data_IF_656255239388
#
_entry.id   IF_656255239388
#
_cell.length_a   1.000
_cell.length_b   1.000
_cell.length_c   1.000
_cell.angle_alpha   90.00
_cell.angle_beta   90.00
_cell.angle_gamma   90.00
#
_symmetry.space_group_name_H-M   'P 1'
#
loop_
_entity.id
_entity.type
_entity.pdbx_description
1 polymer ?
#
# COMPACT_ATOMS: atom_id res chain seq x y z
N UNK A 1 9.99 -18.63 7.67
CA UNK A 1 11.71 -18.61 8.28
C UNK A 1 11.43 -18.74 9.98
N UNK A 2 12.06 -19.64 10.70
CA UNK A 2 12.13 -19.99 11.90
C UNK A 2 12.68 -18.43 12.91
N UNK A 3 11.78 -17.74 14.13
CA UNK A 3 12.50 -16.49 14.46
C UNK A 3 13.78 -16.65 15.12
N UNK A 4 14.51 -17.52 15.21
CA UNK A 4 15.58 -17.92 15.57
C UNK A 4 16.45 -17.58 14.64
N UNK A 5 16.15 -17.54 13.35
CA UNK A 5 17.27 -17.45 11.75
C UNK A 5 16.98 -16.13 11.76
N UNK A 6 16.42 -15.00 12.11
CA UNK A 6 16.00 -13.77 11.50
C UNK A 6 17.31 -12.90 11.76
N UNK A 7 18.24 -12.88 12.86
CA UNK A 7 19.33 -12.25 13.08
C UNK A 7 20.50 -12.91 12.46
N UNK A 8 20.58 -14.29 12.53
CA UNK A 8 21.25 -14.56 11.18
C UNK A 8 21.97 -14.91 9.98
N UNK A 9 20.09 -14.25 9.44
CA UNK A 9 19.75 -14.04 8.03
C UNK A 9 19.96 -12.42 7.63
N UNK A 10 19.44 -11.31 8.54
CA UNK A 10 19.91 -10.24 8.94
C UNK A 10 21.38 -9.96 8.84
N UNK A 11 22.39 -10.58 9.55
CA UNK A 11 23.81 -11.04 9.92
C UNK A 11 24.93 -11.40 8.21
N UNK A 12 23.94 -12.28 7.43
CA UNK A 12 23.82 -12.82 6.21
C UNK A 12 24.04 -11.76 5.31
N UNK A 13 22.81 -10.79 5.08
CA UNK A 13 22.56 -9.82 4.29
C UNK A 13 23.68 -8.94 4.41
N UNK A 14 24.00 -8.35 5.44
CA UNK A 14 24.58 -7.09 5.89
C UNK A 14 26.14 -7.67 5.48
N UNK A 15 26.81 -9.00 5.28
CA UNK A 15 28.27 -9.83 5.22
C UNK A 15 28.04 -9.72 3.48
N UNK A 16 26.98 -9.58 2.93
CA UNK A 16 27.07 -10.42 1.64
C UNK A 16 27.17 -9.36 0.61
N UNK A 17 28.57 -8.74 -0.08
CA UNK A 17 29.12 -7.50 -0.81
C UNK A 17 27.70 -7.61 -2.19
N UNK A 18 27.25 -8.85 -2.45
CA UNK A 18 26.27 -8.59 -3.40
C UNK A 18 25.12 -7.60 -2.80
N UNK A 19 24.81 -7.63 -2.27
CA UNK A 19 23.83 -6.28 -1.50
C UNK A 19 24.33 -5.17 -1.08
N UNK A 20 25.70 -4.76 -0.86
CA UNK A 20 26.11 -3.67 -0.73
C UNK A 20 26.11 -2.62 -2.04
N UNK A 21 26.12 -3.11 -3.66
CA UNK A 21 25.60 -2.31 -4.39
C UNK A 21 23.80 -2.00 -4.55
N UNK A 22 22.99 -2.36 -3.87
CA UNK A 22 21.76 -1.98 -3.47
C UNK A 22 21.52 -0.83 -2.55
N UNK A 23 20.31 0.14 -2.80
CA UNK A 23 20.19 0.60 -2.07
C UNK A 23 19.34 0.73 -1.08
N UNK A 24 18.53 -0.09 -0.98
CA UNK A 24 17.22 -0.88 -0.81
C UNK A 24 17.05 -1.92 -0.40
N UNK A 25 16.41 -2.70 0.54
CA UNK A 25 15.61 -4.10 0.73
C UNK A 25 13.98 -4.39 0.79
N UNK A 26 13.87 -5.42 -0.08
CA UNK A 26 12.24 -5.82 0.50
C UNK A 26 12.03 -6.81 1.42
N UNK A 27 11.22 -6.36 2.31
CA UNK A 27 11.35 -7.37 3.61
C UNK A 27 9.69 -7.78 3.88
N UNK A 28 9.06 -8.55 2.62
CA UNK A 28 8.01 -8.42 3.16
C UNK A 28 7.37 -9.63 3.98
N UNK A 29 7.66 -10.65 4.26
CA UNK A 29 7.49 -11.47 5.22
C UNK A 29 7.60 -10.92 6.88
N UNK A 30 8.29 -10.25 6.95
CA UNK A 30 8.31 -9.58 8.23
C UNK A 30 7.89 -8.39 8.56
N UNK A 31 7.51 -7.83 7.80
CA UNK A 31 6.61 -6.98 7.64
C UNK A 31 4.42 -7.07 7.67
N UNK A 32 4.60 -7.85 7.10
CA UNK A 32 2.94 -8.67 6.96
C UNK A 32 2.84 -9.92 8.06
N UNK A 33 3.41 -10.81 8.14
CA UNK A 33 3.49 -11.67 9.06
C UNK A 33 3.91 -11.18 10.41
N UNK A 34 3.02 -12.09 11.29
CA UNK A 34 3.48 -12.18 12.75
C UNK A 34 3.04 -13.15 13.32
N UNK A 35 4.39 -14.54 13.78
CA UNK A 35 3.95 -15.54 14.24
C UNK A 35 4.61 -15.94 15.84
N UNK A 36 4.35 -17.16 16.11
CA UNK A 36 4.75 -17.96 16.81
C UNK A 36 6.23 -18.65 16.44
N UNK A 37 7.46 -19.09 17.33
CA UNK A 37 8.30 -19.71 17.25
C UNK A 37 8.10 -20.74 18.21
N UNK A 38 7.30 -21.13 18.68
CA UNK A 38 7.21 -22.35 19.97
C UNK A 38 8.23 -23.22 20.06
N UNK A 39 8.35 -23.77 18.92
CA UNK A 39 9.71 -24.74 18.88
C UNK A 39 11.21 -24.05 19.59
N UNK A 40 11.41 -22.83 18.94
CA UNK A 40 12.25 -21.85 19.71
C UNK A 40 12.17 -21.04 21.16
N UNK A 41 10.73 -21.51 21.45
CA UNK A 41 10.10 -20.22 22.56
C UNK A 41 10.16 -19.26 22.51
N UNK A 42 9.66 -18.39 21.20
CA UNK A 42 9.41 -17.44 20.59
C UNK A 42 7.54 -17.31 20.63
N UNK A 43 6.97 -16.37 21.57
CA UNK A 43 5.67 -16.23 21.24
C UNK A 43 5.59 -14.89 20.06
N UNK A 44 4.48 -14.60 20.08
CA UNK A 44 3.76 -13.29 18.87
C UNK A 44 4.54 -11.83 19.45
N UNK A 45 4.76 -11.82 20.53
CA UNK A 45 5.23 -10.42 21.23
C UNK A 45 6.61 -10.38 20.82
N UNK A 46 7.28 -11.08 21.58
CA UNK A 46 8.47 -11.76 21.82
C UNK A 46 9.43 -11.94 20.04
N UNK A 47 8.53 -12.30 19.23
CA UNK A 47 8.89 -12.22 17.83
C UNK A 47 8.66 -10.82 17.24
N UNK A 48 7.51 -10.01 17.77
CA UNK A 48 7.31 -8.85 17.27
C UNK A 48 9.10 -7.69 17.56
N UNK A 49 8.79 -7.86 19.02
CA UNK A 49 10.23 -7.43 19.76
C UNK A 49 11.66 -7.63 18.99
N UNK A 50 11.74 -9.00 18.71
CA UNK A 50 12.99 -9.28 18.24
C UNK A 50 13.22 -8.76 16.61
N UNK A 51 12.12 -8.66 15.95
CA UNK A 51 11.92 -7.91 14.56
C UNK A 51 12.24 -6.88 14.74
N UNK A 52 11.74 -5.76 15.49
CA UNK A 52 12.02 -4.19 15.84
C UNK A 52 12.78 -4.21 16.20
N UNK A 53 13.83 -4.93 16.91
CA UNK A 53 15.32 -4.59 17.50
C UNK A 53 16.22 -4.69 16.91
N UNK A 54 16.49 -5.53 15.33
CA UNK A 54 17.19 -6.31 14.74
C UNK A 54 16.96 -5.43 13.38
N UNK A 55 15.77 -5.22 12.81
CA UNK A 55 15.90 -4.14 11.70
C UNK A 55 16.38 -2.62 11.49
N UNK A 56 16.99 -2.22 12.78
CA UNK A 56 17.55 -0.90 12.61
C UNK A 56 19.21 -1.43 12.06
N UNK A 57 19.30 -2.16 12.44
CA UNK A 57 21.04 -2.82 11.55
C UNK A 57 20.98 -3.05 10.14
N UNK A 58 19.52 -3.18 9.92
CA UNK A 58 19.62 -3.12 8.25
C UNK A 58 19.68 -1.41 7.88
N UNK A 59 18.86 -0.64 9.02
CA UNK A 59 18.54 0.49 8.18
C UNK A 59 19.62 1.55 8.43
N UNK A 60 20.89 1.01 8.80
CA UNK A 60 21.89 1.94 8.73
C UNK A 60 22.86 2.21 7.83
N UNK A 61 22.14 0.96 6.49
CA UNK A 61 23.10 1.51 5.38
C UNK A 61 22.24 1.30 4.54
N UNK A 62 20.71 1.42 4.13
CA UNK A 62 19.95 0.73 3.12
C UNK A 62 18.39 1.20 3.46
N UNK A 63 17.32 1.53 2.56
CA UNK A 63 16.15 1.65 3.04
C UNK A 63 15.68 0.29 3.05
N UNK A 64 14.30 -0.05 3.75
CA UNK A 64 13.55 -1.34 3.56
C UNK A 64 12.08 -0.33 2.91
N UNK A 65 11.82 -1.64 2.07
CA UNK A 65 10.28 -1.49 2.08
C UNK A 65 9.81 -2.99 2.68
N UNK A 66 8.45 -2.63 3.20
CA UNK A 66 7.85 -3.92 3.82
C UNK A 66 6.01 -4.50 2.78
N UNK A 67 5.70 -5.22 2.45
CA UNK A 67 3.98 -5.20 2.36
C UNK A 67 3.51 -5.29 3.49
N UNK A 68 2.39 -4.81 3.58
CA UNK A 68 1.50 -4.38 4.32
C UNK A 68 1.51 -3.88 5.50
N UNK A 69 2.79 -3.78 6.32
CA UNK A 69 3.46 -3.24 7.27
C UNK A 69 3.28 -3.50 8.75
N UNK A 70 3.14 -4.46 9.82
CA UNK A 70 3.49 -4.85 10.89
C UNK A 70 3.79 -3.43 11.58
N UNK A 71 3.03 -2.94 12.63
CA UNK A 71 3.26 -2.05 13.52
C UNK A 71 4.86 -2.05 14.02
N UNK A 72 5.37 -3.67 14.20
CA UNK A 72 6.56 -3.76 15.22
C UNK A 72 7.89 -3.43 13.78
N UNK A 73 6.86 -2.97 12.26
CA UNK A 73 8.45 -2.69 11.26
C UNK A 73 7.88 -1.23 10.91
N UNK A 74 7.33 -0.42 10.99
CA UNK A 74 6.83 0.56 10.39
C UNK A 74 7.68 1.74 10.67
N UNK A 75 8.61 1.64 12.22
CA UNK A 75 9.41 2.59 12.41
C UNK A 75 10.97 2.72 11.87
N UNK A 76 10.96 1.35 11.25
CA UNK A 76 12.26 0.87 9.82
C UNK A 76 12.03 1.14 8.79
N UNK A 77 11.09 1.58 8.29
CA UNK A 77 10.56 1.44 6.81
C UNK A 77 10.62 2.52 6.24
N UNK A 78 11.00 2.45 4.70
CA UNK A 78 10.36 4.07 4.26
C UNK A 78 9.68 4.05 3.16
N UNK A 79 9.06 2.70 2.81
CA UNK A 79 8.14 2.11 2.16
C UNK A 79 7.44 1.33 2.44
N UNK A 80 6.36 1.45 2.53
CA UNK A 80 4.86 0.60 2.64
C UNK A 80 4.18 -0.35 1.25
N UNK A 81 4.63 -1.20 0.59
CA UNK A 81 3.52 -1.81 -0.38
C UNK A 81 2.26 -2.41 0.16
N UNK A 82 1.43 -2.37 -0.82
CA UNK A 82 -0.29 -2.66 -0.55
C UNK A 82 -0.44 -2.37 0.88
N UNK A 83 -0.53 -1.44 1.37
CA UNK A 83 -1.27 -1.17 2.61
C UNK A 83 -2.64 -0.53 2.45
N UNK A 84 -3.43 -1.19 3.08
CA UNK A 84 -4.35 -1.73 3.06
C UNK A 84 -5.34 -0.55 2.94
N UNK A 85 -6.40 -0.48 1.68
CA UNK A 85 -7.05 0.46 1.41
C UNK A 85 -8.78 0.97 1.99
N UNK A 86 -9.13 -0.85 2.53
CA UNK A 86 -10.31 -1.18 2.95
C UNK A 86 -9.95 -1.65 4.23
N UNK A 87 -11.38 -0.95 5.33
CA UNK A 87 -11.61 -1.73 6.68
C UNK A 87 -12.11 -2.78 6.42
N UNK A 88 -11.79 -4.38 7.56
CA UNK A 88 -12.40 -5.21 7.59
C UNK A 88 -13.51 -4.69 8.15
N UNK A 89 -14.75 -4.99 7.00
CA UNK A 89 -16.07 -4.75 7.45
C UNK A 89 -16.76 -6.19 8.67
N UNK A 90 -16.64 -5.64 9.94
CA UNK A 90 -17.24 -6.69 11.12
C UNK A 90 -18.22 -6.23 11.48
N UNK A 91 -19.77 -5.93 11.20
CA UNK A 91 -21.51 -6.02 11.94
C UNK A 91 -21.35 -5.01 11.33
N UNK A 92 -22.77 -4.26 12.18
CA UNK A 92 -23.79 -3.34 11.01
C UNK A 92 -23.89 -2.10 11.23
N UNK A 93 -22.65 -1.17 11.64
CA UNK A 93 -22.61 -0.15 11.21
C UNK A 93 -21.25 0.62 11.47
N UNK A 94 -20.74 0.77 10.68
CA UNK A 94 -18.95 1.63 10.76
C UNK A 94 -18.92 2.59 9.47
N UNK A 95 -18.89 3.73 10.15
CA UNK A 95 -17.85 4.73 8.62
C UNK A 95 -16.63 4.31 9.04
N UNK A 96 -15.95 3.84 7.23
CA UNK A 96 -14.65 3.22 7.55
C UNK A 96 -13.84 4.62 7.73
N UNK A 97 -12.88 4.39 8.56
CA UNK A 97 -11.90 5.82 8.60
C UNK A 97 -10.28 5.47 8.71
N UNK A 98 -9.72 5.95 7.73
CA UNK A 98 -8.18 5.89 7.09
C UNK A 98 -7.67 5.96 8.21
N UNK A 99 -7.13 4.82 9.26
CA UNK A 99 -6.66 5.47 10.70
C UNK A 99 -5.35 5.68 10.07
N UNK A 100 -4.61 4.04 9.45
CA UNK A 100 -2.98 4.29 9.01
C UNK A 100 -2.55 5.24 8.22
N UNK A 101 -3.53 5.70 7.16
CA UNK A 101 -3.11 6.83 6.27
C UNK A 101 -3.14 7.94 6.99
N UNK A 102 -4.25 8.44 7.71
CA UNK A 102 -4.06 9.53 8.83
C UNK A 102 -2.22 9.53 9.90
N UNK A 103 -2.23 8.07 10.16
CA UNK A 103 -0.99 8.75 10.83
C UNK A 103 0.18 8.35 9.89
N UNK A 104 0.20 7.64 8.84
CA UNK A 104 1.76 7.14 8.20
C UNK A 104 2.05 8.54 7.40
N UNK A 105 0.90 9.04 6.42
CA UNK A 105 0.81 9.86 5.48
C UNK A 105 1.81 10.99 6.22
N UNK A 106 2.96 11.44 4.62
CA UNK A 106 3.72 12.52 5.23
C UNK A 106 5.49 12.04 5.75
N UNK A 107 5.18 10.86 6.82
CA UNK A 107 6.15 9.90 7.74
C UNK A 107 6.64 8.76 6.74
N UNK A 108 5.57 7.60 6.05
CA UNK A 108 6.38 6.77 5.58
C UNK A 108 5.28 6.94 3.91
N UNK A 109 6.40 6.16 2.68
CA UNK A 109 5.31 6.26 1.81
C UNK A 109 4.90 5.16 2.17
N UNK A 110 3.95 5.34 0.88
CA UNK A 110 3.29 4.02 0.61
C UNK A 110 2.03 3.90 -0.87
N UNK A 111 2.04 2.65 -0.90
CA UNK A 111 1.04 2.27 -1.93
C UNK A 111 -0.70 1.86 -1.67
N UNK A 112 -1.06 1.99 -2.61
CA UNK A 112 -2.31 0.92 -2.52
C UNK A 112 -2.35 -1.12 -2.84
N UNK A 113 -3.43 -1.45 -2.41
CA UNK A 113 -3.46 -2.76 -2.95
C UNK A 113 -3.47 -2.79 -4.66
N UNK A 114 -2.88 -4.03 -5.15
CA UNK A 114 -2.96 -3.71 -6.85
C UNK A 114 -4.01 -3.56 -7.16
N UNK A 115 -4.26 -2.43 -7.81
CA UNK A 115 -5.72 -1.85 -8.66
C UNK A 115 -6.25 -3.12 -9.70
N UNK A 116 -5.05 -3.68 -10.38
CA UNK A 116 -6.03 -4.54 -11.36
C UNK A 116 -6.30 -5.58 -10.54
N UNK A 117 -6.34 -6.37 -8.98
CA UNK A 117 -6.92 -7.15 -8.56
C UNK A 117 -8.43 -7.13 -8.07
N UNK A 118 -8.61 -5.77 -8.03
CA UNK A 118 -9.99 -5.22 -7.57
C UNK A 118 -11.19 -5.54 -8.59
N UNK A 119 -12.27 -5.81 -7.93
CA UNK A 119 -13.63 -6.00 -8.89
C UNK A 119 -13.70 -4.79 -9.15
N UNK A 120 -13.22 -3.69 -8.50
CA UNK A 120 -13.75 -2.40 -9.10
C UNK A 120 -12.88 -1.41 -9.25
N UNK A 121 -12.10 -1.56 -10.06
CA UNK A 121 -10.64 -0.81 -10.31
C UNK A 121 -10.83 0.90 -10.51
N UNK A 122 -12.34 1.31 -10.33
CA UNK A 122 -12.33 2.96 -10.75
C UNK A 122 -12.69 2.97 -9.06
N UNK A 123 -13.61 2.69 -8.36
CA UNK A 123 -13.52 2.64 -6.77
C UNK A 123 -12.40 2.86 -6.29
N UNK A 124 -11.59 1.40 -6.45
CA UNK A 124 -10.45 1.20 -5.97
C UNK A 124 -9.30 2.52 -6.29
N UNK A 125 -9.14 3.02 -7.63
CA UNK A 125 -8.14 4.12 -8.06
C UNK A 125 -8.88 5.62 -7.00
N UNK A 126 -9.83 5.84 -6.75
CA UNK A 126 -10.85 6.57 -6.54
C UNK A 126 -10.11 6.82 -4.93
N UNK A 127 -10.52 5.92 -4.60
CA UNK A 127 -9.82 5.62 -2.79
C UNK A 127 -8.11 5.49 -2.66
N UNK A 128 -7.74 5.16 -3.79
CA UNK A 128 -6.34 5.14 -3.51
C UNK A 128 -5.43 6.61 -3.34
N UNK A 129 -6.52 7.37 -4.17
CA UNK A 129 -6.08 9.07 -4.19
C UNK A 129 -6.82 9.43 -3.08
N UNK A 130 -7.91 9.25 -2.80
CA UNK A 130 -8.84 9.57 -0.98
C UNK A 130 -7.56 9.51 -0.21
N UNK A 131 -7.15 8.72 0.14
CA UNK A 131 -5.72 8.03 0.80
C UNK A 131 -4.30 8.35 1.36
N UNK A 132 -4.07 9.43 -0.23
CA UNK A 132 -2.90 9.60 -0.69
C UNK A 132 -1.72 8.68 -1.08
N UNK A 133 -2.77 7.40 -1.02
CA UNK A 133 -1.79 6.45 -1.54
C UNK A 133 -0.60 6.39 -2.90
N UNK A 134 0.17 5.79 -3.23
CA UNK A 134 0.98 5.74 -4.45
C UNK A 134 -0.16 4.10 -5.64
N UNK A 135 -0.96 4.70 -6.36
CA UNK A 135 -1.63 3.13 -7.24
C UNK A 135 -0.33 2.59 -7.73
N UNK A 136 -0.72 0.81 -7.30
CA UNK A 136 -0.02 -0.43 -7.21
C UNK A 136 -0.94 -1.04 -8.60
N UNK A 137 0.14 -1.70 -8.42
CA UNK A 137 -0.40 -3.25 -9.69
C UNK A 137 0.74 -4.09 -9.70
N UNK A 138 0.14 -5.44 -10.04
CA UNK A 138 1.04 -6.41 -10.10
C UNK A 138 0.94 -7.06 -11.12
N UNK A 139 2.43 -7.17 -12.24
CA UNK A 139 2.23 -8.03 -13.54
C UNK A 139 3.07 -9.07 -13.75
N UNK A 140 3.15 -9.52 -14.59
CA UNK A 140 3.85 -10.38 -15.52
C UNK A 140 4.26 -10.10 -16.82
N UNK A 141 5.23 -10.43 -17.28
CA UNK A 141 5.89 -10.00 -18.29
C UNK A 141 5.85 -10.97 -19.77
N UNK A 142 5.16 -12.13 -19.40
CA UNK A 142 5.13 -13.18 -20.08
C UNK A 142 3.90 -13.83 -19.90
N UNK A 143 2.97 -14.35 -20.54
CA UNK A 143 1.97 -15.04 -20.53
C UNK A 143 2.13 -16.03 -20.47
N UNK A 144 1.49 -16.66 -19.37
CA UNK A 144 2.13 -18.15 -18.79
C UNK A 144 1.35 -19.33 -19.44
N UNK A 145 0.42 -19.09 -20.83
CA UNK A 145 -0.24 -19.94 -21.01
C UNK A 145 0.36 -20.47 -22.60
N UNK A 146 1.35 -19.51 -23.00
CA UNK A 146 1.64 -19.79 -24.91
C UNK A 146 2.16 -21.40 -25.04
N UNK A 147 2.08 -22.43 -24.02
CA UNK A 147 3.32 -23.45 -24.19
C UNK A 147 2.47 -24.91 -24.09
N UNK A 148 1.18 -25.12 -22.93
CA UNK A 148 0.38 -26.03 -22.89
C UNK A 148 1.11 -26.92 -22.08
N UNK A 149 1.72 -26.45 -21.21
CA UNK A 149 2.99 -27.20 -20.70
C UNK A 149 2.70 -27.36 -19.22
N UNK A 150 2.20 -26.19 -18.16
CA UNK A 150 1.75 -26.17 -17.31
C UNK A 150 0.39 -26.62 -16.73
N UNK A 151 0.26 -27.99 -16.43
CA UNK A 151 -0.69 -28.59 -15.76
C UNK A 151 -1.58 -27.72 -14.59
N UNK A 152 -2.86 -27.60 -14.72
CA UNK A 152 -4.08 -27.28 -13.99
C UNK A 152 -3.55 -26.69 -12.44
N UNK A 153 -2.46 -25.84 -12.20
CA UNK A 153 -2.99 -25.18 -11.20
C UNK A 153 -4.02 -23.73 -11.07
N UNK A 154 -4.96 -24.19 -10.41
CA UNK A 154 -6.10 -23.02 -9.98
C UNK A 154 -6.10 -21.56 -9.93
N UNK A 155 -4.65 -21.50 -10.03
CA UNK A 155 -3.86 -20.04 -9.97
C UNK A 155 -4.27 -19.26 -11.60
N UNK A 156 -4.47 -20.47 -12.76
CA UNK A 156 -3.87 -20.00 -13.56
C UNK A 156 -4.88 -18.07 -14.44
N UNK A 157 -6.04 -18.34 -13.70
CA UNK A 157 -6.79 -17.05 -14.29
C UNK A 157 -6.80 -15.95 -13.64
N UNK A 158 -5.34 -15.70 -12.56
CA UNK A 158 -5.35 -14.61 -11.99
C UNK A 158 -3.84 -14.17 -12.66
N UNK A 159 -3.32 -15.17 -12.89
CA UNK A 159 -1.79 -15.04 -13.84
C UNK A 159 -2.05 -14.82 -15.27
N UNK A 160 -3.11 -15.23 -15.75
CA UNK A 160 -3.34 -14.02 -17.26
C UNK A 160 -4.16 -12.90 -16.94
N UNK A 161 -5.29 -12.49 -15.49
CA UNK A 161 -5.44 -11.25 -15.96
C UNK A 161 -4.36 -10.27 -15.31
N UNK A 162 -2.93 -10.64 -15.09
CA UNK A 162 -2.02 -9.67 -14.74
C UNK A 162 -1.01 -9.66 -16.11
N UNK A 163 -1.12 -9.90 -16.97
CA UNK A 163 0.05 -9.79 -18.51
C UNK A 163 0.04 -8.18 -18.17
N UNK A 164 0.96 -8.19 -18.52
CA UNK A 164 1.05 -6.40 -18.70
C UNK A 164 0.59 -5.12 -19.50
N UNK A 165 0.69 -6.08 -20.96
CA UNK A 165 0.23 -5.05 -22.04
C UNK A 165 -1.46 -5.02 -21.86
N UNK A 166 -2.15 -5.83 -20.83
CA UNK A 166 -3.57 -5.75 -20.79
C UNK A 166 -3.71 -4.46 -19.90
N UNK A 167 -3.03 -3.86 -18.99
CA UNK A 167 -2.84 -2.68 -18.06
C UNK A 167 -1.89 -2.12 -18.35
N UNK A 168 -0.88 -1.41 -18.81
CA UNK A 168 0.13 -0.39 -18.96
C UNK A 168 -0.72 0.58 -19.27
N UNK A 169 -1.61 0.93 -20.19
CA UNK A 169 -2.30 2.36 -20.80
C UNK A 169 -3.21 2.76 -19.51
N UNK A 170 -3.92 1.65 -19.17
CA UNK A 170 -4.77 2.49 -17.97
C UNK A 170 -3.94 2.73 -16.77
N UNK A 171 -2.59 1.97 -16.79
CA UNK A 171 -1.67 2.33 -15.24
C UNK A 171 -0.81 3.55 -15.42
N UNK A 172 -0.59 3.76 -17.04
CA UNK A 172 -0.20 5.40 -17.26
C UNK A 172 -0.81 6.54 -16.79
N UNK A 173 -2.34 5.60 -17.22
CA UNK A 173 -3.15 6.92 -17.16
C UNK A 173 -3.64 7.52 -15.72
N UNK A 174 -3.97 6.41 -15.20
CA UNK A 174 -4.22 6.48 -13.25
C UNK A 174 -2.91 7.19 -12.93
N UNK A 175 -1.62 6.69 -12.85
CA UNK A 175 -0.54 7.29 -12.73
C UNK A 175 -0.40 8.78 -13.07
N UNK A 176 -0.94 9.34 -14.17
CA UNK A 176 -0.50 10.50 -14.18
C UNK A 176 -1.65 11.42 -13.44
N UNK A 177 -3.11 10.68 -13.36
CA UNK A 177 -3.72 11.67 -12.77
C UNK A 177 -3.89 11.82 -10.77
N UNK A 178 -2.73 10.61 -10.62
CA UNK A 178 -2.70 10.37 -8.96
C UNK A 178 -1.26 11.33 -9.00
N UNK A 179 -0.15 11.49 -9.56
CA UNK A 179 0.86 11.97 -9.82
C UNK A 179 0.41 14.03 -9.55
N UNK A 180 -0.70 14.16 -10.52
CA UNK A 180 -1.31 15.80 -10.44
C UNK A 180 -2.10 16.34 -9.16
N UNK A 181 -2.33 15.06 -8.25
CA UNK A 181 -2.94 15.57 -7.20
C UNK A 181 -2.59 14.92 -6.31
N UNK A 182 -1.18 14.45 -6.49
CA UNK A 182 -0.16 13.71 -4.75
C UNK A 182 1.15 14.17 -4.93
N UNK A 183 2.16 14.39 -6.10
CA UNK A 183 2.83 13.87 -6.14
C UNK A 183 3.72 15.39 -4.88
N UNK A 184 3.30 16.74 -4.65
CA UNK A 184 3.90 17.66 -3.79
C UNK A 184 2.92 17.15 -2.09
N UNK A 185 1.75 16.13 -1.94
CA UNK A 185 1.67 16.46 -0.73
C UNK A 185 2.36 14.84 -0.31
N UNK A 186 3.18 14.22 -0.81
CA UNK A 186 3.77 12.78 -0.21
C UNK A 186 4.66 13.35 1.01
N UNK A 187 5.07 14.38 1.42
CA UNK A 187 5.63 14.41 2.95
C UNK A 187 4.92 15.59 3.56
N UNK A 188 3.38 15.72 2.54
CA UNK A 188 2.03 16.29 4.10
C UNK A 188 1.52 15.48 4.94
N UNK A 189 1.31 16.18 6.30
CA UNK A 189 0.74 15.18 6.62
C UNK A 189 -0.62 14.96 6.44
N UNK A 190 -2.19 14.18 6.66
CA UNK A 190 -3.15 14.62 7.00
C UNK A 190 -3.59 15.03 8.29
N UNK A 191 -4.28 15.67 7.81
CA UNK A 191 -5.38 16.30 9.02
C UNK A 191 -6.52 16.38 9.44
N UNK A 192 -7.13 15.83 8.48
CA UNK A 192 -8.62 15.46 8.69
C UNK A 192 -9.09 14.74 7.29
N UNK A 193 -10.08 13.60 7.44
CA UNK A 193 -10.88 12.98 6.39
C UNK A 193 -12.18 12.68 7.31
N UNK A 194 -12.68 12.68 6.25
CA UNK A 194 -14.25 13.16 6.46
C UNK A 194 -15.26 13.29 5.30
N UNK A 195 -16.55 12.08 5.67
CA UNK A 195 -17.37 12.03 4.31
C UNK A 195 -18.28 13.56 4.84
N UNK A 196 -18.37 14.26 3.75
CA UNK A 196 -18.81 15.65 4.10
C UNK A 196 -20.61 15.38 3.21
N UNK A 197 -20.57 14.80 2.68
CA UNK A 197 -21.93 14.39 1.59
C UNK A 197 -22.31 12.46 1.81
N UNK A 198 -23.15 11.90 1.89
CA UNK A 198 -23.26 10.69 1.54
C UNK A 198 -22.55 10.44 0.23
N UNK A 199 -20.91 9.76 -0.23
CA UNK A 199 -20.69 9.02 -0.60
C UNK A 199 -19.51 10.74 -1.53
N UNK A 200 -19.27 11.61 -0.80
CA UNK A 200 -18.19 12.57 -0.91
C UNK A 200 -17.33 13.03 0.24
N UNK A 201 -16.31 11.85 0.04
CA UNK A 201 -15.40 12.17 1.08
C UNK A 201 -14.51 13.50 0.69
N UNK A 202 -13.96 14.12 1.66
CA UNK A 202 -12.69 15.16 2.29
C UNK A 202 -11.69 14.65 2.82
N UNK A 203 -10.58 14.73 2.18
CA UNK A 203 -9.28 14.41 2.96
C UNK A 203 -8.28 16.14 2.92
N UNK A 204 -7.76 16.71 3.75
CA UNK A 204 -7.61 17.38 4.17
C UNK A 204 -5.63 17.86 4.37
N UNK A 205 -4.70 18.42 4.30
CA UNK A 205 -3.53 18.30 4.44
C UNK A 205 -3.19 19.64 5.12
N UNK A 206 -1.83 19.25 6.17
CA UNK A 206 -1.27 20.62 6.63
C UNK A 206 -1.10 21.56 5.94
N UNK A 207 -0.68 21.06 4.12
CA UNK A 207 -0.30 22.41 3.53
C UNK A 207 -1.59 23.42 2.91
N UNK A 208 -2.57 22.64 3.73
CA UNK A 208 -4.01 23.49 3.32
C UNK A 208 -4.73 22.78 2.14
N UNK A 209 -3.92 21.91 1.46
CA UNK A 209 -4.29 21.48 0.23
C UNK A 209 -6.04 20.60 0.50
N UNK A 210 -6.76 20.24 -0.02
CA UNK A 210 -7.77 19.28 0.09
C UNK A 210 -8.16 18.45 -1.10
N UNK A 211 -8.33 17.46 -1.25
CA UNK A 211 -9.00 16.39 -1.97
C UNK A 211 -10.11 15.75 -1.43
N UNK A 212 -10.96 16.39 -2.48
CA UNK A 212 -12.36 15.38 -2.71
C UNK A 212 -12.51 14.66 -3.75
N UNK A 213 -13.61 13.64 -2.74
CA UNK A 213 -13.29 12.57 -3.58
C UNK A 213 -15.24 11.54 -3.94
N UNK A 214 -15.68 11.67 -5.04
CA UNK A 214 -17.12 11.82 -5.21
C UNK A 214 -17.59 10.00 -5.81
N UNK A 215 -18.07 9.39 -5.10
CA UNK A 215 -18.65 7.99 -5.20
C UNK A 215 -19.60 8.07 -6.01
N UNK A 216 -20.65 9.14 -5.96
CA UNK A 216 -22.42 8.89 -6.52
C UNK A 216 -21.46 9.29 -8.10
N UNK A 217 -22.81 8.73 -8.56
CA UNK A 217 -23.20 8.58 -10.04
C UNK A 217 -23.57 10.06 -10.82
N UNK A 218 -23.59 11.17 -9.79
CA UNK A 218 -23.94 12.47 -10.08
C UNK A 218 -22.87 13.88 -9.62
N UNK A 219 -22.73 14.96 -10.40
CA UNK A 219 -22.18 15.96 -10.00
C UNK A 219 -22.27 16.71 -8.59
N UNK A 220 -21.35 16.67 -7.54
CA UNK A 220 -21.84 17.20 -6.21
C UNK A 220 -21.37 19.04 -6.21
N UNK A 221 -22.21 19.46 -5.56
CA UNK A 221 -21.73 20.94 -5.06
C UNK A 221 -21.49 21.11 -4.08
N UNK A 222 -20.45 21.36 -3.05
CA UNK A 222 -20.30 21.58 -2.11
C UNK A 222 -19.55 23.16 -2.04
N UNK A 223 -20.50 23.51 -1.18
CA UNK A 223 -20.12 25.17 -0.96
C UNK A 223 -19.59 26.19 -2.40
N UNK A 224 -20.10 26.19 -3.50
CA UNK A 224 -19.76 26.63 -4.48
C UNK A 224 -18.64 25.83 -5.86
N UNK A 225 -18.33 24.66 -5.15
CA UNK A 225 -17.29 24.11 -5.61
C UNK A 225 -17.66 22.95 -6.19
N UNK A 226 -17.54 22.59 -7.67
CA UNK A 226 -18.46 20.78 -8.11
C UNK A 226 -17.49 20.09 -8.33
N UNK A 227 -17.68 18.50 -7.75
CA UNK A 227 -16.57 17.51 -7.40
C UNK A 227 -18.07 16.35 -8.80
N UNK A 228 -16.77 16.54 -9.27
CA UNK A 228 -17.30 15.36 -10.92
C UNK A 228 -18.05 13.98 -10.38
N UNK A 229 -19.08 13.20 -10.71
CA UNK A 229 -19.50 12.09 -10.50
C UNK A 229 -18.56 11.07 -10.96
N UNK A 230 -18.51 10.33 -9.81
CA UNK A 230 -17.32 8.80 -9.52
C UNK A 230 -15.74 9.43 -10.16
N UNK A 231 -15.55 10.63 -9.41
CA UNK A 231 -14.15 11.38 -10.02
C UNK A 231 -13.68 12.22 -8.29
N UNK A 232 -12.52 12.36 -9.08
CA UNK A 232 -11.90 13.76 -7.65
C UNK A 232 -11.77 14.92 -7.99
N UNK A 233 -11.37 15.84 -7.25
CA UNK A 233 -10.83 17.32 -7.14
C UNK A 233 -10.29 17.55 -6.19
N UNK A 234 -8.78 18.12 -6.76
CA UNK A 234 -7.91 18.84 -5.74
C UNK A 234 -8.37 20.33 -5.77
N UNK A 235 -8.13 21.26 -4.25
CA UNK A 235 -8.65 22.37 -4.00
C UNK A 235 -7.12 22.84 -2.89
N UNK A 236 -6.57 23.86 -3.88
CA UNK A 236 -5.06 24.44 -3.17
C UNK A 236 -5.31 25.64 -2.02
#
# INVERSE_FOLDING_TARGET
LGMKYVEKSIISILGNTRFSQFNGLCVNDVGSLLYSDYKNGFNRQESAEMISEQLPSLTANMKLMTDTGNFCVIKNVSFISHLPTRASQSGSAYVSVPFLQLVLHGIVGYSSEPLNFSEDAKTSFLRCVEYGASPAYEWTYSRTHADGKTKSDENSAETIGVYYENWIASASAQYERADAALKDLQAARMTSHSEIRNGVFCTEYDTGAKIYVNYTESNVNISGITVPAGDFLRIN
#
